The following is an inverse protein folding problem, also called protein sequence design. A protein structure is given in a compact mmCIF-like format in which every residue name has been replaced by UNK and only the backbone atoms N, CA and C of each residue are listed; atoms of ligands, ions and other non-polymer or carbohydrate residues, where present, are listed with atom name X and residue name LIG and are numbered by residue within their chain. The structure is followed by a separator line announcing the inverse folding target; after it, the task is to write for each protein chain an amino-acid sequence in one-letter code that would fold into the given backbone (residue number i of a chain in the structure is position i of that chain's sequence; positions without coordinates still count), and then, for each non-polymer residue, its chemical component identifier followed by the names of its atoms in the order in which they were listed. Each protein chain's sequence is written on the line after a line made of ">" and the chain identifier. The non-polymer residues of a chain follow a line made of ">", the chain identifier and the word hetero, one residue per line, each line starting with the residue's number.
data_IF_580102955511
#
_entry.id   IF_580102955511
#
_cell.length_a   1.000
_cell.length_b   1.000
_cell.length_c   1.000
_cell.angle_alpha   90.00
_cell.angle_beta   90.00
_cell.angle_gamma   90.00
#
_symmetry.space_group_name_H-M   'P 1'
#
loop_
_entity.id
_entity.type
_entity.pdbx_description
1 polymer ?
#
# COMPACT_ATOMS: atom_id res chain seq x y z
N UNK A 1 -16.95 -5.84 5.03
CA UNK A 1 -16.23 -6.06 4.19
C UNK A 1 -16.13 -6.07 2.88
N UNK A 2 -14.98 -5.58 2.55
CA UNK A 2 -15.15 -5.10 0.78
C UNK A 2 -14.78 -6.11 -0.16
N UNK A 3 -15.73 -6.69 -0.44
CA UNK A 3 -15.06 -8.12 -1.49
C UNK A 3 -13.64 -8.17 -2.68
N UNK A 4 -13.51 -9.20 -2.86
CA UNK A 4 -12.02 -9.15 -3.66
C UNK A 4 -11.95 -8.35 -4.90
N UNK A 5 -13.15 -8.32 -5.78
CA UNK A 5 -12.95 -7.65 -6.70
C UNK A 5 -13.11 -6.04 -6.96
N UNK A 6 -13.50 -5.19 -5.51
CA UNK A 6 -13.27 -3.78 -5.39
C UNK A 6 -11.80 -3.09 -5.35
N UNK A 7 -11.29 -4.37 -4.42
CA UNK A 7 -9.63 -3.50 -4.25
C UNK A 7 -9.18 -3.62 -5.49
N UNK A 8 -9.21 -4.14 -6.31
CA UNK A 8 -8.70 -4.55 -7.45
C UNK A 8 -8.77 -3.34 -8.81
N UNK A 9 -9.96 -3.37 -8.38
CA UNK A 9 -10.20 -1.75 -9.46
C UNK A 9 -9.77 -0.26 -8.69
N UNK A 10 -10.06 -0.38 -7.52
CA UNK A 10 -9.20 0.39 -6.61
C UNK A 10 -7.79 0.33 -6.86
N UNK A 11 -6.46 -0.47 -6.81
CA UNK A 11 -5.58 -0.81 -6.69
C UNK A 11 -5.11 -0.02 -8.29
N UNK A 12 -6.24 -0.50 -9.59
CA UNK A 12 -5.66 0.25 -10.47
C UNK A 12 -6.26 1.51 -10.94
N UNK A 13 -7.03 1.85 -10.41
CA UNK A 13 -7.23 3.22 -10.28
C UNK A 13 -6.44 4.04 -9.63
N UNK A 14 -5.93 3.77 -8.39
CA UNK A 14 -4.93 4.56 -7.70
C UNK A 14 -3.32 4.63 -8.57
N UNK A 15 -3.07 3.47 -9.34
CA UNK A 15 -1.66 3.28 -10.15
C UNK A 15 -1.89 4.00 -11.62
N UNK A 16 -2.43 4.35 -12.05
CA UNK A 16 -3.23 5.09 -12.83
C UNK A 16 -3.25 6.60 -13.00
N UNK A 17 -3.47 6.94 -11.69
CA UNK A 17 -3.17 7.93 -11.25
C UNK A 17 -2.13 9.17 -10.48
N UNK A 18 -0.85 7.97 -10.14
CA UNK A 18 0.32 8.21 -9.46
C UNK A 18 1.22 8.20 -10.35
N UNK A 19 1.14 7.85 -11.34
CA UNK A 19 2.05 7.94 -12.48
C UNK A 19 3.86 7.48 -12.09
N UNK A 20 4.91 8.45 -12.42
CA UNK A 20 5.85 8.17 -11.99
C UNK A 20 6.40 8.47 -10.58
N UNK A 21 5.62 8.87 -9.54
CA UNK A 21 5.72 8.93 -8.46
C UNK A 21 5.38 7.89 -7.15
N UNK A 22 6.29 7.61 -6.05
CA UNK A 22 6.23 6.96 -4.92
C UNK A 22 5.07 7.13 -4.25
N UNK A 23 4.20 6.78 -3.57
CA UNK A 23 2.98 7.35 -2.72
C UNK A 23 2.73 6.13 -1.83
N UNK A 24 2.74 6.59 -0.49
CA UNK A 24 2.66 6.00 0.60
C UNK A 24 0.92 5.64 0.80
N UNK A 25 0.39 4.32 1.21
CA UNK A 25 -0.73 3.92 1.46
C UNK A 25 -0.90 3.52 2.53
N UNK A 26 -2.25 3.04 3.18
CA UNK A 26 -2.59 2.37 4.50
C UNK A 26 -1.91 1.23 5.05
N UNK A 27 -1.06 0.41 4.25
CA UNK A 27 -0.55 -0.41 4.60
C UNK A 27 0.83 -0.66 5.16
N UNK A 28 1.01 -1.38 6.27
CA UNK A 28 2.14 -1.41 7.49
C UNK A 28 2.55 -3.01 7.86
N UNK A 29 3.65 -2.90 7.95
CA UNK A 29 4.35 -4.56 8.94
C UNK A 29 4.22 -4.43 10.36
N UNK A 30 2.60 -5.24 10.77
CA UNK A 30 2.78 -4.85 12.83
C UNK A 30 3.83 -6.39 13.01
N UNK A 31 3.99 -7.32 12.75
CA UNK A 31 4.66 -8.54 12.65
C UNK A 31 5.67 -9.05 11.67
N UNK A 32 6.79 -9.35 11.90
CA UNK A 32 7.48 -9.78 11.07
C UNK A 32 6.77 -10.70 9.92
N UNK A 33 6.78 -10.64 8.53
CA UNK A 33 5.85 -10.90 7.61
C UNK A 33 4.52 -11.06 7.52
N UNK A 34 3.79 -10.08 8.39
CA UNK A 34 2.78 -10.21 8.02
C UNK A 34 2.35 -8.69 8.06
N UNK A 35 1.54 -8.19 7.13
CA UNK A 35 1.31 -6.83 6.29
C UNK A 35 -0.13 -6.76 6.41
N UNK A 36 -0.48 -5.59 7.31
CA UNK A 36 -1.75 -5.25 7.80
C UNK A 36 -2.48 -3.75 7.21
N UNK A 37 -3.54 -3.76 6.98
CA UNK A 37 -4.09 -2.64 6.84
C UNK A 37 -3.84 -2.01 7.40
N UNK A 38 -4.12 -0.27 7.85
CA UNK A 38 -4.37 0.85 8.97
C UNK A 38 -5.81 0.28 9.99
N UNK A 39 -6.75 -0.07 9.28
CA UNK A 39 -7.88 -0.58 9.90
C UNK A 39 -7.71 -2.27 10.61
N UNK A 40 -6.35 -2.34 10.81
CA UNK A 40 -5.80 -3.61 11.33
C UNK A 40 -6.21 -5.31 10.23
N UNK A 41 -7.07 -5.15 9.07
CA UNK A 41 -7.27 -5.87 8.16
C UNK A 41 -6.02 -6.67 7.46
N UNK A 42 -6.14 -8.20 7.56
CA UNK A 42 -5.01 -8.68 6.90
C UNK A 42 -4.50 -8.33 5.38
N UNK A 43 -3.71 -8.15 5.13
CA UNK A 43 -3.16 -8.34 3.58
C UNK A 43 -2.50 -9.34 2.50
N UNK A 44 -3.67 -9.73 2.01
CA UNK A 44 -3.16 -10.97 1.08
C UNK A 44 -2.60 -11.22 -0.20
N UNK A 45 -2.09 -9.98 -0.41
CA UNK A 45 -1.13 -9.09 -1.41
C UNK A 45 0.14 -10.32 -1.63
N UNK A 46 0.87 -9.44 -2.73
CA UNK A 46 2.43 -9.47 -2.80
C UNK A 46 3.21 -8.59 -2.51
N UNK A 47 4.20 -8.28 -1.46
CA UNK A 47 4.85 -7.12 -0.76
C UNK A 47 6.46 -7.68 -1.45
N UNK A 48 7.03 -6.60 -2.59
CA UNK A 48 7.88 -6.75 -3.27
C UNK A 48 9.65 -5.66 -2.31
N UNK A 49 10.63 -6.05 -2.66
CA UNK A 49 11.47 -5.60 -2.38
C UNK A 49 11.59 -5.08 -0.69
N UNK A 50 11.22 -6.54 -0.03
CA UNK A 50 11.34 -6.31 1.31
C UNK A 50 12.60 -6.67 2.09
N UNK A 51 12.96 -5.33 2.89
CA UNK A 51 14.25 -5.26 3.83
C UNK A 51 14.04 -5.22 5.20
N UNK A 52 14.99 -5.26 5.86
CA UNK A 52 15.24 -5.36 7.15
C UNK A 52 14.14 -3.95 7.51
N UNK A 53 13.33 -3.50 8.67
CA UNK A 53 13.16 -1.95 8.74
C UNK A 53 12.03 -1.46 7.53
N UNK A 54 12.38 -2.03 6.56
CA UNK A 54 11.21 -1.69 5.20
C UNK A 54 9.37 -1.87 6.08
N UNK A 55 8.97 -0.79 6.70
CA UNK A 55 7.64 -1.49 7.60
C UNK A 55 6.52 -0.93 7.08
N UNK A 56 6.94 -0.14 6.00
CA UNK A 56 5.74 0.68 5.27
C UNK A 56 5.49 0.46 3.65
N UNK A 57 4.62 0.91 3.33
CA UNK A 57 4.36 0.38 1.47
C UNK A 57 3.68 1.51 0.74
N UNK A 58 4.75 1.25 -0.77
CA UNK A 58 4.04 2.62 -1.44
C UNK A 58 4.03 2.19 -2.62
N UNK A 59 2.85 2.34 -3.67
CA UNK A 59 2.99 2.10 -4.68
C UNK A 59 3.02 3.04 -5.83
N UNK A 60 2.93 3.25 -7.28
CA UNK A 60 3.03 4.39 -8.13
C UNK A 60 4.21 3.91 -9.49
N UNK A 61 5.16 4.31 -9.16
CA UNK A 61 5.98 4.06 -9.92
C UNK A 61 6.49 2.85 -10.51
N UNK A 62 6.63 2.33 -9.44
CA UNK A 62 5.45 0.48 -10.20
C UNK A 62 4.74 -0.08 -9.85
N UNK A 63 4.14 -1.18 -10.82
CA UNK A 63 2.83 -2.08 -10.72
C UNK A 63 2.74 -3.13 -9.39
N UNK A 64 3.63 -2.69 -8.33
CA UNK A 64 3.39 -3.35 -7.26
C UNK A 64 3.17 -2.58 -5.96
N UNK A 65 3.05 -3.71 -5.04
CA UNK A 65 3.29 -3.20 -3.12
C UNK A 65 4.60 -2.80 -2.90
N UNK A 66 5.31 -1.91 -3.50
CA UNK A 66 7.07 -1.95 -2.77
C UNK A 66 6.98 -1.65 -0.80
N UNK A 67 7.76 -2.55 -0.45
CA UNK A 67 8.45 -1.88 1.08
C UNK A 67 9.24 -1.43 1.19
N UNK A 68 8.98 0.00 2.04
CA UNK A 68 9.70 1.15 2.23
C UNK A 68 9.78 1.25 3.18
N UNK A 69 10.99 2.66 4.04
CA UNK A 69 11.41 2.77 5.27
C UNK A 69 10.17 3.93 5.85
N UNK A 70 9.69 3.45 7.13
CA UNK A 70 8.71 4.53 7.13
C UNK A 70 9.04 6.17 7.48
N UNK A 71 10.35 6.49 7.79
CA UNK A 71 10.84 7.41 7.70
C UNK A 71 11.63 8.36 6.64
N UNK A 72 11.34 7.90 5.19
CA UNK A 72 11.37 8.51 3.98
C UNK A 72 10.28 9.57 3.99
N UNK A 73 10.53 10.64 3.67
CA UNK A 73 9.69 11.62 3.43
C UNK A 73 8.79 11.42 1.08
N UNK A 74 7.66 10.69 1.53
CA UNK A 74 7.37 10.04 -0.14
C UNK A 74 6.30 11.07 0.04
N UNK A 75 4.91 11.36 -0.98
CA UNK A 75 4.11 11.46 -1.16
C UNK A 75 3.17 9.91 -0.58
N UNK A 76 1.81 10.61 0.08
CA UNK A 76 0.72 9.71 0.34
C UNK A 76 -0.92 9.80 -0.17
N UNK A 77 -1.73 8.80 -0.31
CA UNK A 77 -2.95 9.17 -0.67
C UNK A 77 -3.41 8.29 0.52
N UNK A 78 -5.10 9.18 1.19
CA UNK A 78 -5.93 9.41 1.99
C UNK A 78 -7.41 8.30 1.24
N UNK A 79 -8.03 7.72 2.01
CA UNK A 79 -9.31 7.25 1.70
C UNK A 79 -10.12 7.85 2.99
N UNK A 80 -11.67 8.12 1.99
CA UNK A 80 -12.46 8.54 2.72
C UNK A 80 -13.97 7.81 1.99
N UNK A 81 -14.75 7.87 2.53
CA UNK A 81 -16.25 7.36 2.55
C UNK A 81 -16.43 8.86 1.00
N UNK A 82 -17.01 8.76 -0.12
CA UNK A 82 -17.55 9.71 -0.91
C UNK A 82 -19.26 9.64 0.04
N UNK A 83 -19.34 10.96 -0.20
CA UNK A 83 -20.67 11.61 0.31
C UNK A 83 -21.64 11.61 -0.74
#
# INVERSE_FOLDING_TARGET
>A
TASFPLRSMEEKFLQDKTGAEKYFIGLYQQEKNRWHWIDNSVFNGNITNQHQNFNCVTIGLTNTYDAAPCDVNFRWICEKEAK
#
